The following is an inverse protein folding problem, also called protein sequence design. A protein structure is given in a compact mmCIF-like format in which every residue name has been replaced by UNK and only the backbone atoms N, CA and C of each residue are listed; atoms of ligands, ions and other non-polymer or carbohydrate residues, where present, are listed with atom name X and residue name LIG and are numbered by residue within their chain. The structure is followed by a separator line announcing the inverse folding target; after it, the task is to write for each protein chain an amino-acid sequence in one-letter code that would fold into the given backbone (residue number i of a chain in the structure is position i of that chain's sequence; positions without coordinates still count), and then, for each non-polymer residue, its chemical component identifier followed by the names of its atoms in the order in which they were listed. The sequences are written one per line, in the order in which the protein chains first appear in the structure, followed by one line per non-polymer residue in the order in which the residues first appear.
data_IF_731088221333
#
_entry.id   IF_731088221333
#
_cell.length_a   1.000
_cell.length_b   1.000
_cell.length_c   1.000
_cell.angle_alpha   90.00
_cell.angle_beta   90.00
_cell.angle_gamma   90.00
#
_symmetry.space_group_name_H-M   'P 1'
#
loop_
_entity.id
_entity.type
_entity.pdbx_description
1 polymer ?
#
# COMPACT_ATOMS: atom_id res chain seq x y z
N UNK A 1 -21.03 29.10 2.13
CA UNK A 1 -21.04 29.50 0.67
C UNK A 1 -19.90 28.73 -0.30
N UNK A 2 -20.64 28.18 -0.93
CA UNK A 2 -19.54 26.86 -1.67
C UNK A 2 -18.66 27.41 -2.50
N UNK A 3 -17.76 26.74 -2.41
CA UNK A 3 -16.27 27.70 -2.51
C UNK A 3 -15.67 27.87 -3.91
N UNK A 4 -16.41 28.36 -4.90
CA UNK A 4 -16.13 28.21 -6.71
C UNK A 4 -14.80 27.70 -6.99
N UNK A 5 -13.77 28.15 -6.03
CA UNK A 5 -12.37 27.39 -6.67
C UNK A 5 -12.44 26.09 -6.74
N UNK A 6 -12.54 25.24 -5.12
CA UNK A 6 -12.96 23.99 -5.02
C UNK A 6 -13.57 23.22 -5.82
N UNK A 7 -14.89 24.23 -6.12
CA UNK A 7 -15.54 23.33 -7.34
C UNK A 7 -15.13 22.77 -8.93
N UNK A 8 -14.14 24.05 -9.39
CA UNK A 8 -13.10 23.98 -10.41
C UNK A 8 -11.72 23.81 -10.24
N UNK A 9 -11.25 23.43 -9.62
CA UNK A 9 -9.70 23.00 -9.17
C UNK A 9 -9.52 21.89 -8.16
N UNK A 10 -10.68 21.39 -7.48
CA UNK A 10 -10.52 20.72 -6.49
C UNK A 10 -10.14 20.64 -5.16
N UNK A 11 -10.55 20.01 -4.05
CA UNK A 11 -9.95 20.34 -2.83
C UNK A 11 -8.37 19.68 -2.78
N UNK A 12 -7.91 20.04 -1.84
CA UNK A 12 -6.16 19.42 -1.61
C UNK A 12 -6.67 17.89 -1.35
N UNK A 13 -7.50 17.77 -0.74
CA UNK A 13 -7.82 15.84 -0.69
C UNK A 13 -8.10 15.27 -1.60
N UNK A 14 -8.97 16.06 -2.57
CA UNK A 14 -9.57 15.64 -3.90
C UNK A 14 -8.70 15.32 -4.77
N UNK A 15 -7.14 16.05 -4.77
CA UNK A 15 -5.83 16.11 -5.58
C UNK A 15 -5.35 15.00 -5.30
N UNK A 16 -5.21 14.81 -3.79
CA UNK A 16 -3.85 13.69 -3.04
C UNK A 16 -4.98 12.33 -3.43
N UNK A 17 -6.06 11.67 -3.79
CA UNK A 17 -7.06 10.84 -3.89
C UNK A 17 -6.80 10.49 -5.48
N UNK A 18 -6.85 11.88 -6.32
CA UNK A 18 -6.78 11.23 -7.53
C UNK A 18 -5.32 10.69 -8.09
N UNK A 19 -4.31 11.10 -7.34
CA UNK A 19 -2.94 10.61 -7.06
C UNK A 19 -2.81 9.18 -7.02
N UNK A 20 -3.35 8.64 -5.85
CA UNK A 20 -3.66 7.27 -5.13
C UNK A 20 -4.51 6.82 -6.01
N UNK A 21 -5.26 7.08 -6.50
CA UNK A 21 -6.67 6.41 -7.68
C UNK A 21 -5.49 5.59 -8.86
N UNK A 22 -4.44 6.48 -9.05
CA UNK A 22 -4.07 6.35 -10.32
C UNK A 22 -2.71 4.91 -9.67
N UNK A 23 -2.30 5.10 -8.74
CA UNK A 23 -1.45 3.87 -7.84
C UNK A 23 -2.33 2.71 -7.80
N UNK A 24 -3.60 2.58 -7.31
CA UNK A 24 -4.63 1.92 -7.46
C UNK A 24 -5.07 1.08 -8.28
N UNK A 25 -4.99 1.92 -9.35
CA UNK A 25 -5.15 1.30 -11.31
C UNK A 25 -3.89 0.41 -11.53
N UNK A 26 -2.50 0.60 -10.95
CA UNK A 26 -1.55 -0.11 -11.48
C UNK A 26 -1.22 -0.92 -10.71
N UNK A 27 -1.73 -1.01 -9.49
CA UNK A 27 -2.09 -2.16 -8.59
C UNK A 27 -2.98 -3.54 -9.06
N UNK A 28 -4.50 -2.83 -9.64
CA UNK A 28 -5.32 -3.44 -10.01
C UNK A 28 -4.69 -4.63 -11.45
N UNK A 29 -4.13 -3.58 -12.17
CA UNK A 29 -3.68 -4.22 -13.41
C UNK A 29 -2.43 -5.08 -13.36
N UNK A 30 -2.03 -5.22 -12.35
CA UNK A 30 -0.81 -6.07 -11.76
C UNK A 30 -1.76 -7.65 -11.54
N UNK A 31 -2.73 -7.37 -11.24
CA UNK A 31 -3.18 -8.50 -10.19
C UNK A 31 -3.18 -10.17 -10.63
N UNK A 32 -3.48 -9.96 -12.12
CA UNK A 32 -3.64 -11.23 -13.08
C UNK A 32 -2.15 -11.59 -13.19
N UNK A 33 -0.76 -10.81 -12.98
CA UNK A 33 0.26 -11.20 -13.13
C UNK A 33 0.98 -11.43 -11.75
N UNK A 34 0.62 -11.28 -10.57
CA UNK A 34 1.11 -11.67 -9.93
C UNK A 34 0.45 -13.11 -9.01
N UNK A 35 -0.98 -13.33 -9.42
CA UNK A 35 -1.83 -14.14 -9.10
C UNK A 35 -1.10 -15.27 -9.74
N UNK A 36 -0.27 -15.22 -10.95
CA UNK A 36 0.15 -16.39 -11.93
C UNK A 36 1.31 -16.84 -10.87
N UNK A 37 2.02 -16.16 -10.22
CA UNK A 37 3.37 -16.69 -9.83
C UNK A 37 3.16 -17.74 -9.02
N UNK A 38 4.64 -18.41 -8.46
CA UNK A 38 4.01 -19.72 -7.43
C UNK A 38 4.63 -18.65 -5.86
N UNK A 39 4.77 -19.76 -4.80
CA UNK A 39 4.92 -18.92 -3.71
C UNK A 39 6.37 -18.86 -3.66
N UNK A 40 7.07 -19.16 -4.17
CA UNK A 40 8.37 -19.21 -4.70
C UNK A 40 8.81 -17.57 -4.86
N UNK A 41 8.20 -17.51 -6.42
CA UNK A 41 8.58 -16.40 -7.18
C UNK A 41 7.58 -15.69 -6.11
N UNK A 42 6.62 -15.69 -5.69
CA UNK A 42 6.36 -14.40 -4.77
C UNK A 42 6.90 -13.86 -3.81
N UNK A 43 7.68 -14.87 -2.91
CA UNK A 43 8.86 -14.49 -1.83
C UNK A 43 9.41 -13.89 -2.44
N UNK A 44 10.62 -14.57 -3.72
CA UNK A 44 11.32 -14.00 -4.56
C UNK A 44 11.32 -12.32 -4.99
N UNK A 45 10.33 -11.99 -5.15
CA UNK A 45 10.05 -10.44 -5.29
C UNK A 45 10.81 -9.61 -4.24
N UNK A 46 10.64 -9.94 -2.70
CA UNK A 46 11.14 -9.22 -1.93
C UNK A 46 12.81 -9.26 -2.34
N UNK A 47 13.47 -10.23 -2.13
CA UNK A 47 14.91 -10.15 -3.29
C UNK A 47 15.25 -9.26 -4.08
N UNK A 48 13.87 -9.06 -5.16
CA UNK A 48 14.28 -8.14 -6.04
C UNK A 48 14.16 -6.53 -6.20
N UNK A 49 13.37 -6.55 -4.55
CA UNK A 49 12.85 -5.39 -4.80
C UNK A 49 14.16 -4.46 -3.96
N UNK A 50 14.23 -5.13 -2.95
CA UNK A 50 15.54 -5.15 -1.96
C UNK A 50 16.97 -4.79 -3.26
N UNK A 51 17.37 -5.59 -3.83
CA UNK A 51 18.11 -5.48 -5.06
C UNK A 51 18.03 -4.04 -5.94
N UNK A 52 16.53 -3.82 -6.47
CA UNK A 52 16.54 -2.74 -7.13
C UNK A 52 16.74 -1.56 -6.39
N UNK A 53 16.08 -1.12 -4.75
CA UNK A 53 16.72 -0.28 -4.12
C UNK A 53 17.89 -0.03 -4.22
N UNK A 54 18.96 -1.28 -3.76
CA UNK A 54 20.30 -0.88 -3.55
C UNK A 54 21.14 -0.33 -5.29
N UNK A 55 20.45 -0.75 -6.34
CA UNK A 55 20.39 -0.01 -7.65
C UNK A 55 20.11 1.48 -7.72
N UNK A 56 19.66 1.96 -6.64
CA UNK A 56 19.00 3.25 -6.84
C UNK A 56 17.58 3.73 -7.15
N UNK A 57 16.84 2.56 -7.57
CA UNK A 57 15.22 2.60 -7.49
C UNK A 57 14.51 3.57 -6.14
N UNK A 58 13.81 3.95 -6.77
CA UNK A 58 13.06 4.91 -5.60
C UNK A 58 12.36 4.29 -4.65
N UNK A 59 11.69 4.36 -3.24
CA UNK A 59 10.87 3.74 -2.90
C UNK A 59 9.31 3.64 -3.59
N UNK A 60 9.29 4.86 -4.12
CA UNK A 60 8.07 5.05 -4.69
C UNK A 60 7.08 4.28 -5.98
N UNK A 61 9.21 4.36 -6.86
CA UNK A 61 8.59 3.53 -8.32
C UNK A 61 8.47 2.11 -8.20
N UNK A 62 8.35 1.31 -6.78
CA UNK A 62 8.63 -0.37 -6.49
C UNK A 62 7.02 -0.35 -5.88
N UNK A 63 6.39 0.72 -5.41
CA UNK A 63 5.32 0.99 -4.30
C UNK A 63 3.96 -0.01 -5.09
N UNK A 64 3.73 0.36 -6.41
CA UNK A 64 2.37 -0.54 -7.07
C UNK A 64 2.89 -2.30 -6.83
N UNK A 65 3.86 -2.67 -7.16
CA UNK A 65 4.39 -3.87 -7.24
C UNK A 65 4.62 -4.92 -5.75
N UNK A 66 5.08 -3.71 -4.81
CA UNK A 66 5.24 -4.28 -3.70
C UNK A 66 4.00 -4.01 -2.83
N UNK A 67 2.81 -3.16 -3.72
CA UNK A 67 1.68 -3.48 -2.92
C UNK A 67 0.92 -4.70 -3.45
N UNK A 68 0.79 -5.25 -4.82
CA UNK A 68 0.51 -5.90 -5.47
C UNK A 68 0.93 -7.46 -4.87
N UNK A 69 2.27 -7.29 -4.40
CA UNK A 69 3.10 -8.60 -3.50
C UNK A 69 1.72 -8.96 -2.35
N UNK A 70 2.01 -8.30 -1.41
CA UNK A 70 1.56 -8.12 -0.41
C UNK A 70 0.02 -8.03 -0.64
N UNK A 71 -1.04 -8.06 -1.43
CA UNK A 71 -2.22 -8.19 -1.91
C UNK A 71 -2.42 -9.60 -1.98
N UNK A 72 -1.17 -10.50 -2.51
CA UNK A 72 -1.69 -11.22 -3.05
C UNK A 72 -1.06 -12.55 -2.15
N UNK A 73 0.02 -12.17 -1.23
CA UNK A 73 0.41 -12.69 0.16
C UNK A 73 -0.87 -13.03 1.09
N UNK A 74 -1.22 -11.74 1.36
CA UNK A 74 -2.92 -11.34 2.13
C UNK A 74 -3.75 -12.51 1.34
N UNK A 75 -3.95 -12.40 0.32
CA UNK A 75 -4.87 -13.31 -0.46
C UNK A 75 -4.76 -15.20 -0.22
N UNK A 76 -3.15 -15.23 -0.57
CA UNK A 76 -2.89 -17.22 0.00
C UNK A 76 -2.92 -17.19 1.47
N UNK A 77 -2.56 -16.27 2.11
CA UNK A 77 -2.41 -16.84 3.34
C UNK A 77 -3.83 -16.44 4.20
N UNK A 78 -4.38 -15.73 4.32
CA UNK A 78 -5.62 -14.96 5.19
C UNK A 78 -6.55 -14.85 4.49
N UNK A 79 -6.68 -15.37 3.41
CA UNK A 79 -8.14 -15.49 1.89
C UNK A 79 -8.56 -14.16 1.79
N UNK A 80 -8.09 -13.24 2.47
CA UNK A 80 -8.29 -11.79 2.20
C UNK A 80 -7.86 -10.88 0.96
N UNK A 81 -8.47 -10.62 0.44
CA UNK A 81 -7.63 -9.69 -0.81
C UNK A 81 -8.08 -8.40 -0.16
N UNK A 82 -7.05 -7.31 -0.59
CA UNK A 82 -6.95 -5.86 0.03
C UNK A 82 -8.03 -5.32 -1.23
N UNK A 83 -9.07 -4.66 -0.22
CA UNK A 83 -9.80 -3.35 -0.69
C UNK A 83 -8.89 -2.47 -1.47
N UNK A 84 -9.79 -1.53 -2.63
CA UNK A 84 -9.10 -0.25 -3.40
C UNK A 84 -8.96 0.75 -2.09
N UNK A 85 -9.53 0.82 -0.86
CA UNK A 85 -10.35 1.86 0.15
C UNK A 85 -8.66 1.48 1.05
N UNK A 86 -8.04 0.47 1.13
CA UNK A 86 -7.31 0.17 1.89
C UNK A 86 -5.78 0.09 1.40
N UNK A 87 -5.80 -0.09 -0.07
CA UNK A 87 -4.54 0.88 -0.61
C UNK A 87 -4.20 1.90 -0.45
N UNK A 88 -5.42 2.82 -0.68
CA UNK A 88 -5.13 4.19 -0.53
C UNK A 88 -5.15 4.80 0.92
N UNK A 89 -5.55 3.78 2.34
CA UNK A 89 -4.67 3.96 3.41
C UNK A 89 -3.42 3.49 3.44
N UNK A 90 -2.90 2.30 3.15
CA UNK A 90 -1.69 2.35 3.13
C UNK A 90 -0.59 3.42 2.08
N UNK A 91 -1.30 3.94 0.92
CA UNK A 91 -0.41 5.30 0.59
C UNK A 91 -0.50 6.39 1.49
N UNK A 92 -1.37 6.46 1.66
CA UNK A 92 -1.72 7.42 2.78
C UNK A 92 -0.96 7.60 4.16
N UNK A 93 -0.70 6.12 4.60
CA UNK A 93 0.77 6.24 5.31
C UNK A 93 1.84 6.12 5.35
N UNK A 94 2.12 5.42 4.00
CA UNK A 94 3.60 5.56 3.35
C UNK A 94 3.85 7.00 2.89
N UNK A 95 2.67 7.88 2.67
CA UNK A 95 3.11 9.27 2.54
C UNK A 95 3.47 10.28 4.15
N UNK A 96 3.35 9.29 4.75
CA UNK A 96 3.35 9.88 6.18
C UNK A 96 2.38 11.19 6.66
N UNK A 97 1.09 10.52 6.39
CA UNK A 97 -0.23 11.49 6.79
C UNK A 97 -1.05 10.55 7.56
N UNK A 98 -2.34 10.99 8.20
CA UNK A 98 -2.73 9.86 8.37
C UNK A 98 -4.03 9.36 8.03
N UNK A 99 -4.43 8.01 7.82
CA UNK A 99 -5.67 7.40 6.85
C UNK A 99 -6.31 7.07 8.42
N UNK A 100 -7.30 8.18 7.83
CA UNK A 100 -9.06 8.21 8.36
C UNK A 100 -9.78 6.56 7.91
N UNK A 101 -10.09 5.70 8.15
CA UNK A 101 -11.11 5.03 7.94
C UNK A 101 -11.75 4.82 9.14
N UNK A 102 -13.12 4.19 8.81
CA UNK A 102 -14.12 3.42 9.78
C UNK A 102 -13.67 2.31 10.70
N UNK A 103 -14.66 2.41 11.44
CA UNK A 103 -14.25 0.64 12.40
C UNK A 103 -14.82 -0.28 10.96
N UNK A 104 -14.26 -1.54 11.31
CA UNK A 104 -14.89 -2.35 10.02
C UNK A 104 -14.16 -2.33 8.59
N UNK A 105 -13.28 -1.36 8.25
CA UNK A 105 -12.63 -1.10 7.24
C UNK A 105 -11.13 -1.79 6.88
N UNK A 106 -10.90 -2.94 7.79
CA UNK A 106 -9.81 -3.65 8.08
C UNK A 106 -8.57 -2.75 8.27
N UNK A 107 -8.26 -1.65 8.61
CA UNK A 107 -6.59 -1.52 9.27
C UNK A 107 -5.88 -2.04 9.61
N UNK A 108 -6.04 -3.05 10.58
CA UNK A 108 -5.18 -4.34 10.66
C UNK A 108 -4.12 -4.71 9.08
N UNK A 109 -4.82 -5.06 8.11
CA UNK A 109 -5.05 -5.81 7.63
C UNK A 109 -3.66 -4.57 6.25
N UNK A 110 -4.62 -3.37 5.96
CA UNK A 110 -3.86 -2.28 5.62
C UNK A 110 -3.03 -2.13 5.91
N UNK A 111 -2.42 -2.14 7.10
CA UNK A 111 -1.09 -1.52 7.63
C UNK A 111 0.14 -2.21 7.39
N UNK A 112 -0.13 -3.38 6.89
CA UNK A 112 0.74 -4.84 6.02
C UNK A 112 1.61 -4.04 4.66
N UNK A 113 0.84 -3.02 4.04
CA UNK A 113 0.99 -2.35 3.01
C UNK A 113 1.84 -1.77 3.30
N UNK A 114 1.74 -0.49 3.52
CA UNK A 114 3.14 0.03 4.05
C UNK A 114 4.03 0.04 4.66
N UNK A 115 4.20 -1.18 5.83
CA UNK A 115 4.75 -1.85 6.99
C UNK A 115 5.60 -2.54 5.83
N UNK A 116 5.25 -3.49 5.08
CA UNK A 116 6.38 -3.92 3.76
C UNK A 116 7.16 -3.28 3.12
N UNK A 117 6.66 -2.41 2.44
CA UNK A 117 7.52 -1.54 1.46
C UNK A 117 8.40 -0.48 2.47
N UNK A 118 7.91 -0.33 3.75
CA UNK A 118 9.03 0.70 3.94
C UNK A 118 9.95 0.19 4.87
N UNK A 119 10.21 -1.46 4.90
CA UNK A 119 10.87 -2.38 5.61
C UNK A 119 11.66 -2.84 4.47
N UNK A 120 11.54 -2.58 3.13
CA UNK A 120 12.53 -3.47 2.31
C UNK A 120 13.93 -2.82 2.05
N UNK A 121 13.69 -1.20 2.70
CA UNK A 121 15.19 -0.39 2.45
C UNK A 121 16.06 -0.96 3.68
N UNK A 122 15.45 -1.85 4.88
CA UNK A 122 16.61 -3.05 5.93
C UNK A 122 16.24 -1.68 7.05
N UNK A 123 16.08 -0.47 7.52
CA UNK A 123 15.83 0.47 8.72
C UNK A 123 14.84 0.02 9.55
N UNK A 124 14.17 -0.54 9.55
CA UNK A 124 12.83 -1.28 10.62
C UNK A 124 11.80 -0.19 10.47
N UNK A 125 10.79 -1.12 11.03
CA UNK A 125 9.33 -0.25 10.88
C UNK A 125 9.04 -0.38 11.90
N UNK A 126 8.48 0.68 13.08
CA UNK A 126 7.28 0.27 14.17
C UNK A 126 6.08 0.20 14.00
N UNK A 127 5.09 -0.46 14.28
CA UNK A 127 4.18 -0.56 13.90
C UNK A 127 3.49 -0.60 15.86
N UNK A 128 2.67 0.77 15.91
CA UNK A 128 2.67 0.74 17.81
C UNK A 128 0.69 0.56 17.62
N UNK A 129 0.72 -0.22 18.68
CA UNK A 129 -0.60 -0.68 19.17
C UNK A 129 -1.05 0.53 20.67
N UNK A 130 -2.49 0.58 20.87
CA UNK A 130 -2.73 1.02 22.23
C UNK A 130 -2.14 -0.08 23.47
N UNK A 131 -1.98 -1.60 23.60
CA UNK A 131 -1.63 -1.93 24.28
C UNK A 131 -0.88 -3.63 24.00
N UNK A 132 -0.40 -4.34 24.67
CA UNK A 132 0.61 -5.46 24.19
C UNK A 132 -0.34 -6.60 23.68
N UNK A 133 -1.33 -6.71 24.00
CA UNK A 133 -2.51 -7.55 23.58
C UNK A 133 -2.61 -7.30 21.87
N UNK A 134 -3.06 -6.15 21.75
CA UNK A 134 -2.77 -5.87 20.32
C UNK A 134 -1.64 -6.13 19.17
N UNK A 135 -0.34 -6.14 19.74
CA UNK A 135 0.93 -5.73 19.54
C UNK A 135 1.23 -7.26 18.57
#
# INVERSE_FOLDING_TARGET
MANWFTALFGSRNQRLLSGYNKNVALINELEPSFKALSDADLRAKTDDFRRRLGEGTALGDILPEAFAAVREAARRTLGMRHFDVQLIGGMTLHDGKIAEMRTGEGKTLMSTLPVYLNALPGKGVHLVTVNEYLA
#
